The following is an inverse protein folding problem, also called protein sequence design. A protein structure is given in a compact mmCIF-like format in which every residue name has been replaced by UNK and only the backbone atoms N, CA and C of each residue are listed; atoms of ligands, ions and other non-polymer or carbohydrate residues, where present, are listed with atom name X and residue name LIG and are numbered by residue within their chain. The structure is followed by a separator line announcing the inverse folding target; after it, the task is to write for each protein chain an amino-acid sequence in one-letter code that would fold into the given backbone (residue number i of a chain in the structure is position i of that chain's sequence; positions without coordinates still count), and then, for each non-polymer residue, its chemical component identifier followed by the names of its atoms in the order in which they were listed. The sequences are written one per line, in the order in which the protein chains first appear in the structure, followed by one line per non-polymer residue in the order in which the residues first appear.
data_IF_144413362323
#
_entry.id   IF_144413362323
#
_cell.length_a   1.000
_cell.length_b   1.000
_cell.length_c   1.000
_cell.angle_alpha   90.00
_cell.angle_beta   90.00
_cell.angle_gamma   90.00
#
_symmetry.space_group_name_H-M   'P 1'
#
loop_
_entity.id
_entity.type
_entity.pdbx_description
1 polymer ?
#
# COMPACT_ATOMS: atom_id res chain seq x y z
N UNK A 1 -19.24 5.32 -7.32
CA UNK A 1 -18.34 3.85 -6.85
C UNK A 1 -18.73 3.27 -5.71
N UNK A 2 -18.75 2.17 -6.05
CA UNK A 2 -18.77 1.24 -4.47
C UNK A 2 -17.55 1.48 -3.83
N UNK A 3 -17.60 1.61 -2.59
CA UNK A 3 -15.98 1.42 -1.50
C UNK A 3 -15.65 0.02 -1.10
N UNK A 4 -14.67 -0.08 -1.76
CA UNK A 4 -14.42 -1.96 -1.93
C UNK A 4 -13.68 -2.23 -0.31
N UNK A 5 -13.62 -1.13 0.10
CA UNK A 5 -12.97 -1.25 1.71
C UNK A 5 -13.80 -1.36 3.03
N UNK A 6 -15.00 -0.68 2.50
CA UNK A 6 -16.00 -0.12 3.43
C UNK A 6 -16.51 -1.34 4.25
N UNK A 7 -16.63 -2.28 3.84
CA UNK A 7 -16.84 -3.49 4.88
C UNK A 7 -16.15 -4.14 5.69
N UNK A 8 -14.36 -3.57 5.15
CA UNK A 8 -12.96 -4.72 5.62
C UNK A 8 -12.68 -3.35 6.58
N UNK A 9 -12.69 -2.45 6.14
CA UNK A 9 -11.88 -1.14 7.05
C UNK A 9 -11.92 -1.62 8.32
N UNK A 10 -12.76 -1.65 9.17
CA UNK A 10 -12.83 -1.70 10.63
C UNK A 10 -11.64 -2.44 11.15
N UNK A 11 -11.77 -3.90 10.72
CA UNK A 11 -10.54 -4.61 11.05
C UNK A 11 -8.96 -4.98 10.30
N UNK A 12 -9.16 -3.49 9.50
CA UNK A 12 -7.58 -3.54 8.24
C UNK A 12 -6.57 -3.89 9.05
N UNK A 13 -6.08 -2.88 9.48
CA UNK A 13 -5.39 -2.40 10.78
C UNK A 13 -4.75 -4.21 11.45
N UNK A 14 -5.66 -4.75 12.36
CA UNK A 14 -5.68 -5.55 13.27
C UNK A 14 -4.70 -6.62 12.22
N UNK A 15 -5.72 -7.06 10.87
CA UNK A 15 -5.73 -8.28 10.30
C UNK A 15 -4.54 -8.06 9.49
N UNK A 16 -3.92 -7.04 9.35
CA UNK A 16 -2.67 -6.50 8.78
C UNK A 16 -1.55 -6.58 9.80
N UNK A 17 -1.38 -6.43 10.89
CA UNK A 17 -1.16 -6.71 11.46
C UNK A 17 0.74 -7.32 11.69
N UNK A 18 0.42 -8.87 11.38
CA UNK A 18 1.64 -9.37 11.09
C UNK A 18 2.59 -9.08 10.64
N UNK A 19 2.33 -8.34 9.07
CA UNK A 19 3.24 -8.10 8.07
C UNK A 19 3.96 -6.87 8.01
N UNK A 20 3.18 -6.49 9.38
CA UNK A 20 3.91 -4.88 9.52
C UNK A 20 5.21 -4.37 10.03
N UNK A 21 5.68 -5.65 10.70
CA UNK A 21 6.85 -5.47 11.02
C UNK A 21 8.25 -5.79 10.07
N UNK A 22 7.84 -6.71 8.44
CA UNK A 22 8.94 -6.55 7.85
C UNK A 22 8.34 -5.63 6.84
N UNK A 23 7.28 -5.08 6.56
CA UNK A 23 6.93 -3.55 6.56
C UNK A 23 7.78 -2.29 6.47
N UNK A 24 8.18 -2.22 7.95
CA UNK A 24 8.61 -1.25 8.87
C UNK A 24 10.05 -1.15 8.42
N UNK A 25 10.66 -3.05 8.21
CA UNK A 25 12.22 -2.81 7.12
C UNK A 25 12.56 -2.22 6.59
N UNK A 26 11.38 -2.31 5.48
CA UNK A 26 11.55 -2.56 4.12
C UNK A 26 11.58 -0.76 3.81
N UNK A 27 10.54 0.39 4.66
CA UNK A 27 10.46 1.38 5.26
C UNK A 27 11.53 2.08 5.66
N UNK A 28 12.15 1.16 6.72
CA UNK A 28 13.68 2.28 7.58
C UNK A 28 14.75 1.87 5.99
N UNK A 29 14.68 1.02 5.18
CA UNK A 29 15.57 0.67 3.91
C UNK A 29 15.12 2.24 2.89
N UNK A 30 14.00 3.03 3.05
CA UNK A 30 13.44 4.13 2.18
C UNK A 30 14.25 4.97 2.79
N UNK A 31 14.21 5.31 4.05
CA UNK A 31 14.12 6.68 4.89
C UNK A 31 15.01 7.73 4.55
N UNK A 32 16.69 6.91 4.75
CA UNK A 32 17.69 7.80 4.46
C UNK A 32 17.58 8.16 2.82
N UNK A 33 16.71 7.80 1.67
CA UNK A 33 16.86 8.24 0.76
C UNK A 33 15.82 9.17 0.26
N UNK A 34 14.90 9.59 1.33
CA UNK A 34 14.12 10.36 1.34
C UNK A 34 14.51 12.06 1.41
N UNK A 35 14.39 13.00 0.18
CA UNK A 35 14.76 14.39 0.30
C UNK A 35 13.57 14.93 0.67
N UNK A 36 12.89 15.37 1.74
CA UNK A 36 11.76 16.44 2.27
C UNK A 36 12.43 17.53 1.86
N UNK A 37 13.19 18.23 1.99
CA UNK A 37 13.31 19.26 1.59
C UNK A 37 13.16 19.56 -0.60
N UNK A 38 13.25 18.52 -1.00
CA UNK A 38 12.54 18.44 -2.43
C UNK A 38 11.31 18.44 -2.93
N UNK A 39 10.33 17.96 -2.15
CA UNK A 39 9.10 18.30 -2.01
C UNK A 39 8.47 17.01 -1.10
N UNK A 40 7.36 17.19 -0.69
CA UNK A 40 6.21 16.06 0.04
C UNK A 40 6.62 14.62 -0.09
N UNK A 41 6.31 13.58 0.13
CA UNK A 41 6.79 12.63 0.26
C UNK A 41 5.18 11.97 0.02
N UNK A 42 5.43 11.05 -1.27
CA UNK A 42 3.80 10.45 -2.03
C UNK A 42 3.51 9.60 -1.14
N UNK A 43 2.39 9.06 -0.48
CA UNK A 43 1.62 8.03 -0.03
C UNK A 43 0.34 7.61 -1.23
N UNK A 44 0.86 6.77 -2.27
CA UNK A 44 -0.18 6.30 -3.48
C UNK A 44 -1.10 4.96 -2.28
N UNK A 45 -2.54 5.07 -1.95
CA UNK A 45 -3.47 3.97 -1.79
C UNK A 45 -2.71 4.47 0.13
N UNK A 46 -2.67 5.16 0.62
CA UNK A 46 -2.22 5.67 2.15
C UNK A 46 -3.16 4.88 3.10
N UNK A 47 -4.18 4.12 2.85
CA UNK A 47 -5.35 3.47 3.49
C UNK A 47 -5.64 3.66 4.91
N UNK A 48 -5.18 3.30 5.87
CA UNK A 48 -5.77 3.71 7.18
C UNK A 48 -4.48 4.64 7.93
N UNK A 49 -3.42 5.34 6.94
CA UNK A 49 -2.54 6.10 7.20
C UNK A 49 -1.36 5.36 8.74
N UNK A 50 -1.34 4.23 7.87
CA UNK A 50 -0.20 3.45 9.30
C UNK A 50 1.17 4.12 8.79
N UNK A 51 1.44 4.32 7.41
CA UNK A 51 2.81 4.55 6.92
C UNK A 51 2.96 5.95 6.82
N UNK A 52 2.16 6.74 7.00
CA UNK A 52 1.75 8.32 7.59
C UNK A 52 2.71 8.86 8.56
N UNK A 53 1.58 7.91 9.70
CA UNK A 53 1.99 8.08 11.52
C UNK A 53 3.77 7.35 11.29
N UNK A 54 3.90 6.23 10.93
CA UNK A 54 5.42 5.90 10.94
C UNK A 54 6.23 6.48 10.26
N UNK A 55 6.04 7.52 9.24
CA UNK A 55 6.58 8.74 8.45
C UNK A 55 7.30 9.92 9.39
N UNK A 56 6.03 10.28 9.92
CA UNK A 56 5.64 11.97 10.54
C UNK A 56 6.32 11.54 11.96
N UNK A 57 6.54 10.37 12.80
CA UNK A 57 7.71 10.26 13.85
C UNK A 57 8.79 10.00 13.89
N UNK A 58 9.20 9.88 12.47
CA UNK A 58 10.53 9.28 11.62
C UNK A 58 11.43 10.55 11.25
N UNK A 59 10.56 11.17 10.71
CA UNK A 59 10.84 12.35 9.96
C UNK A 59 10.36 14.11 9.71
N UNK A 60 11.21 14.85 11.18
CA UNK A 60 10.63 15.54 11.43
C UNK A 60 9.82 16.58 10.03
N UNK A 61 10.61 16.77 9.52
CA UNK A 61 10.84 18.11 8.59
C UNK A 61 9.52 17.57 7.22
N UNK A 62 9.42 16.62 6.78
CA UNK A 62 8.62 15.55 5.76
C UNK A 62 7.35 16.64 5.85
N UNK A 63 6.73 16.76 4.83
CA UNK A 63 5.62 16.67 4.26
C UNK A 63 4.94 15.30 3.46
N UNK A 64 3.62 15.50 3.68
CA UNK A 64 2.96 13.94 3.20
C UNK A 64 1.90 14.49 2.76
N UNK A 65 2.02 14.07 0.92
CA UNK A 65 0.83 14.01 0.22
C UNK A 65 0.46 12.49 -0.06
N UNK A 66 -0.62 12.43 0.44
CA UNK A 66 -1.59 10.81 0.55
C UNK A 66 -2.82 11.35 -0.28
N UNK A 67 -2.75 9.67 -0.98
CA UNK A 67 -3.99 9.66 -1.78
C UNK A 67 -4.24 8.52 -1.43
N UNK A 68 -6.08 8.71 -1.20
CA UNK A 68 -7.00 7.34 -0.51
C UNK A 68 -8.18 7.28 -0.81
N UNK A 69 -8.66 6.58 -1.96
CA UNK A 69 -10.06 7.04 -2.81
C UNK A 69 -11.09 5.92 -1.74
N UNK A 70 -10.98 5.07 -0.66
CA UNK A 70 -11.86 4.55 0.06
C UNK A 70 -11.98 5.44 1.10
N UNK A 71 -13.78 6.32 1.17
CA UNK A 71 -13.65 7.05 2.41
C UNK A 71 -13.78 6.37 3.67
N UNK A 72 -13.65 4.84 3.40
CA UNK A 72 -13.88 4.29 5.09
C UNK A 72 -12.20 4.22 5.93
N UNK A 73 -11.64 3.98 4.38
CA UNK A 73 -9.41 3.92 5.20
C UNK A 73 -9.36 5.66 5.31
N UNK A 74 -9.68 6.29 4.50
CA UNK A 74 -9.18 7.72 4.58
C UNK A 74 -10.13 8.35 6.41
N UNK A 75 -11.30 7.95 6.67
CA UNK A 75 -11.77 8.33 7.67
C UNK A 75 -10.63 7.61 8.96
N UNK A 76 -10.03 6.46 8.82
CA UNK A 76 -8.78 5.42 9.86
C UNK A 76 -8.07 6.67 9.54
N UNK A 77 -7.45 6.83 8.65
CA UNK A 77 -6.00 7.84 8.39
C UNK A 77 -6.44 9.21 8.66
N UNK A 78 -7.80 9.84 8.64
CA UNK A 78 -7.80 10.72 9.52
C UNK A 78 -8.06 11.02 10.59
N UNK A 79 -8.42 10.03 11.59
CA UNK A 79 -8.72 9.53 12.55
C UNK A 79 -7.03 9.89 13.35
N UNK A 80 -6.55 8.91 12.43
CA UNK A 80 -4.90 9.03 13.06
C UNK A 80 -4.18 10.31 12.93
N UNK A 81 -4.80 11.28 12.45
CA UNK A 81 -3.89 12.59 12.08
C UNK A 81 -4.50 13.08 13.49
N UNK A 82 -5.65 12.94 13.31
CA UNK A 82 -6.44 14.17 14.28
C UNK A 82 -6.41 13.70 15.55
N UNK A 83 -5.55 12.61 16.44
CA UNK A 83 -4.76 12.24 17.49
C UNK A 83 -3.38 13.10 17.98
N UNK A 84 -2.86 13.86 16.49
CA UNK A 84 -1.66 14.11 16.73
C UNK A 84 -2.07 15.81 16.18
N UNK A 85 -2.17 16.94 16.99
CA UNK A 85 -2.22 18.30 16.07
C UNK A 85 -1.10 18.56 15.71
N UNK A 86 0.37 18.42 16.03
CA UNK A 86 1.33 18.69 14.91
C UNK A 86 1.62 17.76 13.81
N UNK A 87 0.63 17.58 13.33
CA UNK A 87 0.91 16.47 11.84
C UNK A 87 -0.44 17.18 11.53
N UNK A 88 -1.20 17.64 11.69
CA UNK A 88 -2.15 17.99 10.72
C UNK A 88 -1.84 19.38 9.70
N UNK A 89 -0.42 20.15 10.00
CA UNK A 89 -0.02 20.81 9.08
C UNK A 89 0.79 20.40 7.72
N UNK A 90 1.27 19.13 8.21
CA UNK A 90 2.30 18.20 7.36
C UNK A 90 1.54 16.88 6.77
N UNK A 91 0.31 17.21 7.01
CA UNK A 91 -0.53 15.89 5.85
C UNK A 91 -1.32 16.43 5.19
N UNK A 92 -1.82 16.17 3.54
CA UNK A 92 -2.34 16.36 2.94
C UNK A 92 -3.18 15.02 2.47
N UNK A 93 -4.52 14.56 3.27
CA UNK A 93 -5.50 13.41 2.11
C UNK A 93 -6.16 13.38 1.18
N UNK A 94 -5.84 13.35 0.48
CA UNK A 94 -6.89 13.85 -0.90
C UNK A 94 -7.75 12.44 -1.62
N UNK A 95 -8.99 12.93 -1.59
CA UNK A 95 -9.89 11.56 -1.97
C UNK A 95 -10.03 11.02 -3.19
N UNK A 96 -9.26 11.41 -4.05
CA UNK A 96 -9.02 10.64 -5.41
C UNK A 96 -7.98 10.01 -5.43
N UNK A 97 -7.95 9.04 -6.47
CA UNK A 97 -6.90 7.92 -7.18
C UNK A 97 -5.64 8.76 -7.93
N UNK A 98 -4.56 8.14 -8.30
CA UNK A 98 -3.54 8.74 -8.89
C UNK A 98 -3.90 9.45 -10.22
N UNK A 99 -4.80 8.95 -10.91
CA UNK A 99 -4.96 9.40 -12.18
C UNK A 99 -6.10 10.71 -12.10
N UNK A 100 -6.31 10.61 -11.08
CA UNK A 100 -7.79 11.57 -10.83
C UNK A 100 -6.89 12.69 -9.79
N UNK A 101 -5.99 12.80 -9.28
CA UNK A 101 -5.57 13.57 -8.47
C UNK A 101 -4.17 14.58 -9.31
N UNK A 102 -4.21 15.67 -8.59
CA UNK A 102 -3.03 16.64 -9.00
C UNK A 102 -1.74 16.49 -8.39
N UNK A 103 -1.10 15.76 -8.63
CA UNK A 103 0.26 15.13 -7.85
C UNK A 103 1.20 16.56 -7.95
N UNK A 104 2.10 16.83 -6.91
CA UNK A 104 2.92 17.69 -6.68
C UNK A 104 3.60 17.84 -7.41
N UNK A 105 4.60 18.59 -8.12
CA UNK A 105 5.30 18.95 -9.22
C UNK A 105 6.59 17.84 -8.68
N UNK A 106 7.44 18.28 -7.76
CA UNK A 106 8.13 17.72 -7.49
C UNK A 106 7.85 16.67 -5.79
N UNK A 107 8.83 15.87 -5.79
CA UNK A 107 8.50 14.68 -4.53
C UNK A 107 9.81 14.35 -3.64
N UNK A 108 9.52 14.46 -2.49
CA UNK A 108 10.87 14.04 -1.62
C UNK A 108 11.17 12.55 -2.15
N UNK A 109 10.13 11.95 -2.32
CA UNK A 109 10.08 10.20 -2.35
C UNK A 109 8.64 9.58 -2.31
N UNK A 110 8.06 8.35 -2.78
CA UNK A 110 7.15 7.76 -3.09
C UNK A 110 6.82 6.62 -1.70
N UNK A 111 5.48 5.87 -1.35
CA UNK A 111 5.36 4.58 -0.84
C UNK A 111 4.28 4.85 -1.32
N UNK A 112 4.48 2.83 -2.00
CA UNK A 112 3.18 2.58 -2.97
C UNK A 112 3.18 1.30 -2.20
N UNK A 113 2.16 1.17 -1.45
CA UNK A 113 2.10 -0.73 -0.69
C UNK A 113 1.09 -0.96 -0.84
N UNK A 114 0.98 -1.99 -1.24
CA UNK A 114 0.00 -2.81 -1.35
C UNK A 114 -1.48 -2.06 -2.61
N UNK A 115 -0.71 -1.87 -3.74
CA UNK A 115 -0.88 -0.72 -4.70
C UNK A 115 -0.92 -1.19 -6.29
N UNK A 116 0.02 -1.86 -6.29
CA UNK A 116 1.19 -1.89 -7.53
C UNK A 116 -0.10 -2.89 -8.73
N UNK A 117 -0.52 -3.73 -7.73
CA UNK A 117 -1.93 -4.96 -8.20
C UNK A 117 -3.25 -4.18 -8.31
N UNK A 118 -3.54 -2.77 -8.51
CA UNK A 118 -4.97 -2.27 -8.73
C UNK A 118 -4.14 -1.74 -10.45
N UNK A 119 -3.42 -1.59 -10.98
CA UNK A 119 -2.93 -1.04 -11.99
C UNK A 119 -2.52 -1.69 -12.70
N UNK A 120 -3.28 -1.59 -14.54
CA UNK A 120 -2.81 -2.43 -15.25
C UNK A 120 -1.76 -2.36 -15.85
N UNK A 121 -1.00 -2.59 -16.82
CA UNK A 121 0.57 -2.78 -17.31
C UNK A 121 0.37 -1.48 -17.98
N UNK A 122 -0.47 -0.70 -18.91
CA UNK A 122 -0.44 0.90 -18.95
C UNK A 122 -0.58 1.96 -18.11
N UNK A 123 -1.07 1.75 -16.96
CA UNK A 123 -1.57 2.46 -15.56
C UNK A 123 -0.01 2.48 -14.93
N UNK A 124 0.39 0.99 -14.81
CA UNK A 124 2.11 1.08 -14.42
C UNK A 124 2.87 1.56 -14.60
N UNK A 125 3.08 1.42 -16.17
CA UNK A 125 4.21 1.95 -16.99
C UNK A 125 3.82 3.73 -16.67
N UNK A 126 2.59 4.32 -16.65
CA UNK A 126 2.47 6.16 -16.18
C UNK A 126 2.57 6.00 -14.77
N UNK A 127 2.26 5.69 -14.03
CA UNK A 127 2.59 5.38 -12.64
C UNK A 127 4.24 5.81 -12.57
N UNK A 128 5.16 4.89 -13.14
CA UNK A 128 6.56 4.59 -12.79
C UNK A 128 6.72 5.57 -13.84
N UNK A 129 6.26 6.23 -14.92
CA UNK A 129 6.81 7.84 -15.76
C UNK A 129 6.64 8.68 -14.68
N UNK A 130 5.70 8.80 -13.93
CA UNK A 130 5.44 10.07 -13.37
C UNK A 130 5.89 10.45 -11.98
N UNK A 131 6.25 8.88 -10.94
CA UNK A 131 7.79 9.14 -10.29
C UNK A 131 8.85 9.44 -11.07
N UNK A 132 9.42 8.52 -11.83
CA UNK A 132 10.21 9.17 -12.68
C UNK A 132 11.12 10.43 -12.77
N UNK A 133 10.17 11.46 -13.57
CA UNK A 133 9.70 12.55 -13.82
C UNK A 133 9.88 13.73 -12.13
N UNK A 134 9.11 13.19 -11.61
CA UNK A 134 8.71 14.01 -9.96
C UNK A 134 10.01 13.93 -9.21
N UNK A 135 10.47 12.75 -8.71
CA UNK A 135 11.36 12.06 -8.01
C UNK A 135 12.97 12.83 -8.30
N UNK A 136 13.87 13.30 -6.90
CA UNK A 136 14.42 14.37 -7.12
C UNK A 136 15.71 12.93 -7.79
N UNK A 137 17.19 13.61 -8.28
CA UNK A 137 18.82 12.89 -8.47
C UNK A 137 18.99 11.84 -6.84
N UNK A 138 18.89 10.50 -6.99
CA UNK A 138 18.75 9.85 -6.01
C UNK A 138 17.88 9.82 -4.94
N UNK A 139 16.66 10.14 -5.34
CA UNK A 139 15.48 9.82 -4.51
C UNK A 139 15.11 8.46 -4.69
N UNK A 140 14.01 8.18 -4.09
CA UNK A 140 13.40 6.81 -3.81
C UNK A 140 12.20 6.55 -3.81
N UNK A 141 11.65 5.62 -4.15
CA UNK A 141 9.93 5.04 -4.11
C UNK A 141 10.17 3.42 -3.58
N UNK A 142 9.29 3.23 -2.53
CA UNK A 142 9.10 2.05 -2.50
C UNK A 142 7.80 1.32 -2.44
N UNK A 143 7.90 0.73 -3.36
CA UNK A 143 6.89 -0.58 -3.41
C UNK A 143 7.15 -2.32 -3.27
N UNK A 144 5.96 -2.53 -3.29
CA UNK A 144 5.57 -4.26 -2.90
C UNK A 144 5.25 -4.87 -4.12
N UNK A 145 5.12 -6.07 -4.36
CA UNK A 145 4.89 -6.74 -5.33
C UNK A 145 4.14 -8.24 -4.80
N UNK A 146 3.13 -8.15 -4.74
CA UNK A 146 2.07 -9.17 -3.81
C UNK A 146 2.04 -10.34 -4.11
N UNK A 147 2.53 -11.21 -3.34
CA UNK A 147 2.15 -12.94 -3.99
C UNK A 147 1.08 -13.38 -4.22
N UNK A 148 0.92 -14.42 -5.19
CA UNK A 148 2.51 -14.86 -5.64
C UNK A 148 2.82 -14.12 -6.99
N UNK A 149 3.74 -14.27 -6.87
CA UNK A 149 4.50 -13.66 -7.98
C UNK A 149 4.03 -13.83 -9.52
N UNK A 150 3.31 -15.16 -9.78
CA UNK A 150 2.70 -15.35 -10.82
C UNK A 150 1.51 -15.39 -10.75
N UNK A 151 0.28 -15.61 -11.47
CA UNK A 151 -1.15 -16.02 -11.02
C UNK A 151 -1.26 -17.56 -10.79
N UNK A 152 -1.53 -17.90 -9.86
CA UNK A 152 -1.52 -19.30 -9.73
C UNK A 152 -2.61 -19.38 -8.63
N UNK A 153 -3.60 -20.59 -8.36
CA UNK A 153 -4.47 -20.80 -7.37
C UNK A 153 -4.05 -20.69 -5.99
N UNK A 154 -4.62 -19.75 -5.41
CA UNK A 154 -4.29 -19.59 -3.62
C UNK A 154 -5.74 -20.36 -3.24
N UNK A 155 -5.25 -21.83 -2.68
CA UNK A 155 -6.63 -21.95 -1.56
C UNK A 155 -7.39 -21.07 -0.34
N UNK A 156 -8.03 -21.07 -0.37
CA UNK A 156 -8.51 -20.66 0.87
C UNK A 156 -7.69 -21.00 2.05
N UNK A 157 -7.18 -19.92 2.65
CA UNK A 157 -6.45 -20.04 4.32
C UNK A 157 -6.94 -19.46 5.27
N UNK A 158 -6.71 -19.33 6.01
CA UNK A 158 -6.40 -18.52 7.16
C UNK A 158 -4.97 -17.90 7.36
N UNK A 159 -4.88 -16.86 7.32
CA UNK A 159 -3.48 -15.83 6.48
C UNK A 159 -3.21 -14.98 7.90
N UNK A 160 -4.38 -14.57 8.91
CA UNK A 160 -4.48 -13.79 9.81
C UNK A 160 -5.34 -14.22 10.97
N UNK A 161 -4.89 -14.49 12.11
CA UNK A 161 -5.46 -14.36 13.56
C UNK A 161 -5.14 -13.35 14.38
N UNK A 162 -6.00 -13.43 15.23
CA UNK A 162 -5.74 -12.12 16.20
C UNK A 162 -6.65 -12.10 17.35
N UNK A 163 -6.16 -11.64 18.67
CA UNK A 163 -6.98 -11.93 20.02
C UNK A 163 -7.28 -10.11 19.95
N UNK A 164 -8.78 -10.07 20.69
CA UNK A 164 -8.90 -8.91 20.97
C UNK A 164 -10.01 -8.55 22.16
N UNK A 165 -9.89 -8.44 23.43
CA UNK A 165 -10.55 -8.96 24.54
C UNK A 165 -11.26 -10.45 24.57
N UNK A 166 -12.65 -10.61 24.10
CA UNK A 166 -12.98 -11.58 24.21
C UNK A 166 -12.99 -12.36 22.76
N UNK A 167 -12.66 -11.59 21.72
CA UNK A 167 -13.37 -11.71 20.56
C UNK A 167 -11.98 -12.19 19.64
N UNK A 168 -11.94 -13.30 18.70
CA UNK A 168 -11.07 -13.75 17.74
C UNK A 168 -11.15 -12.86 16.62
N UNK A 169 -10.70 -12.55 15.72
CA UNK A 169 -10.24 -11.40 13.94
C UNK A 169 -9.65 -12.52 13.40
N UNK A 170 -10.05 -13.23 12.42
CA UNK A 170 -9.50 -14.04 11.59
C UNK A 170 -9.38 -13.17 10.16
N UNK A 171 -8.99 -13.72 8.86
CA UNK A 171 -8.72 -13.12 7.99
C UNK A 171 -8.62 -14.87 7.26
N UNK A 172 -9.14 -14.67 6.40
CA UNK A 172 -9.16 -16.23 4.86
C UNK A 172 -9.21 -15.19 3.88
N UNK A 173 -8.12 -15.79 2.81
CA UNK A 173 -7.74 -15.29 1.78
C UNK A 173 -7.30 -16.52 0.86
N UNK A 174 -8.30 -16.39 -0.47
CA UNK A 174 -8.35 -17.54 -1.45
C UNK A 174 -7.92 -16.72 -2.85
N UNK A 175 -7.26 -17.18 -3.84
CA UNK A 175 -7.10 -16.19 -5.02
C UNK A 175 -7.69 -17.42 -6.17
N UNK A 176 -8.46 -16.98 -7.59
CA UNK A 176 -8.53 -18.05 -8.73
C UNK A 176 -7.89 -16.58 -9.89
N UNK A 177 -6.70 -18.11 -10.50
CA UNK A 177 -6.36 -16.90 -11.58
C UNK A 177 -7.83 -16.47 -12.95
N UNK A 178 -7.30 -15.47 -13.17
CA UNK A 178 -8.15 -15.01 -14.62
C UNK A 178 -7.79 -15.60 -15.50
N UNK A 179 -6.29 -14.73 -15.87
CA UNK A 179 -5.40 -14.83 -16.86
C UNK A 179 -4.20 -15.12 -16.63
N UNK A 180 -2.99 -15.07 -17.43
CA UNK A 180 -1.54 -15.29 -16.87
C UNK A 180 -1.56 -13.80 -16.29
N UNK A 181 -1.80 -13.01 -16.34
CA UNK A 181 -1.87 -11.76 -15.02
C UNK A 181 -2.73 -11.35 -14.46
N UNK A 182 -3.50 -11.54 -14.20
CA UNK A 182 -4.85 -11.40 -12.65
C UNK A 182 -5.39 -12.72 -12.01
N UNK A 183 -5.48 -12.08 -11.22
CA UNK A 183 -5.87 -13.10 -9.45
C UNK A 183 -6.98 -12.18 -9.40
N UNK A 184 -8.58 -13.00 -9.49
CA UNK A 184 -9.93 -12.89 -8.42
C UNK A 184 -9.16 -13.00 -7.20
N UNK A 185 -9.23 -12.26 -6.37
CA UNK A 185 -8.95 -12.27 -4.94
C UNK A 185 -10.40 -12.55 -3.96
N UNK A 186 -10.76 -13.37 -3.13
CA UNK A 186 -11.64 -13.22 -2.00
C UNK A 186 -11.04 -13.25 -0.65
N UNK A 187 -11.22 -12.27 0.14
CA UNK A 187 -10.77 -11.87 1.67
C UNK A 187 -11.91 -11.74 2.50
N UNK A 188 -12.39 -12.90 3.75
CA UNK A 188 -13.20 -13.18 4.45
C UNK A 188 -13.08 -12.30 5.61
N UNK A 189 -13.37 -11.51 6.54
CA UNK A 189 -12.94 -11.18 7.40
C UNK A 189 -14.08 -11.68 8.39
N UNK A 190 -13.58 -12.65 9.62
CA UNK A 190 -14.34 -12.77 10.67
C UNK A 190 -14.09 -12.78 11.84
N UNK A 191 -15.25 -11.97 12.88
CA UNK A 191 -15.27 -11.79 14.45
C UNK A 191 -15.83 -13.22 14.98
N UNK A 192 -15.17 -13.58 15.66
CA UNK A 192 -15.75 -14.49 16.61
C UNK A 192 -15.62 -15.02 18.18
N UNK A 193 -16.99 -15.50 18.56
CA UNK A 193 -16.76 -15.18 20.26
C UNK A 193 -16.55 -16.98 20.30
N UNK A 194 -15.41 -17.84 20.74
CA UNK A 194 -15.31 -19.10 20.63
C UNK A 194 -15.55 -19.39 19.56
N UNK A 195 -16.44 -20.46 18.95
CA UNK A 195 -16.83 -21.00 17.79
C UNK A 195 -17.51 -20.35 17.06
N UNK A 196 -18.33 -19.28 17.83
CA UNK A 196 -19.72 -18.45 16.99
C UNK A 196 -18.79 -17.18 16.27
N UNK A 197 -19.38 -17.56 14.77
CA UNK A 197 -19.28 -16.30 13.85
C UNK A 197 -20.52 -15.48 14.52
N UNK A 198 -19.97 -14.19 14.62
CA UNK A 198 -20.58 -12.61 14.93
C UNK A 198 -20.63 -12.30 13.73
N UNK A 199 -19.71 -11.74 12.82
CA UNK A 199 -19.93 -10.68 11.74
C UNK A 199 -18.60 -11.66 10.33
N UNK A 200 -18.90 -12.02 9.64
CA UNK A 200 -18.29 -12.45 8.05
C UNK A 200 -18.50 -11.43 7.01
N UNK A 201 -17.73 -10.50 6.71
CA UNK A 201 -17.33 -9.44 5.85
C UNK A 201 -16.35 -10.12 4.82
N UNK A 202 -16.60 -9.72 3.69
CA UNK A 202 -16.32 -10.15 2.32
C UNK A 202 -15.79 -9.00 1.44
N UNK A 203 -14.30 -8.98 0.85
CA UNK A 203 -13.91 -8.14 0.03
C UNK A 203 -13.62 -8.98 -1.49
N UNK A 204 -13.98 -8.37 -2.27
CA UNK A 204 -13.50 -9.01 -3.94
C UNK A 204 -12.53 -7.95 -4.40
N UNK A 205 -11.07 -8.16 -5.02
CA UNK A 205 -10.41 -8.01 -5.58
C UNK A 205 -9.76 -8.23 -7.28
N UNK A 206 -10.00 -7.70 -8.33
CA UNK A 206 -8.80 -8.28 -9.35
C UNK A 206 -7.73 -7.49 -9.06
N UNK A 207 -6.73 -8.15 -9.13
CA UNK A 207 -5.28 -8.02 -9.00
C UNK A 207 -4.76 -8.21 -10.35
N UNK A 208 -3.61 -7.24 -10.77
CA UNK A 208 -2.73 -7.60 -11.52
C UNK A 208 -1.45 -8.12 -10.69
N UNK A 209 -0.68 -9.24 -10.82
CA UNK A 209 0.20 -9.74 -10.83
C UNK A 209 1.44 -9.79 -11.35
N UNK A 210 2.35 -8.27 -11.89
CA UNK A 210 3.46 -7.99 -12.25
C UNK A 210 4.57 -9.21 -11.91
N UNK A 211 5.02 -9.84 -12.70
CA UNK A 211 6.49 -10.63 -11.68
C UNK A 211 7.43 -9.82 -11.63
N UNK A 212 8.61 -10.20 -11.04
CA UNK A 212 9.71 -9.27 -10.57
C UNK A 212 10.48 -8.91 -12.37
N UNK A 213 10.61 -9.89 -13.35
CA UNK A 213 10.67 -8.98 -14.38
C UNK A 213 10.20 -8.09 -15.15
N UNK A 214 9.01 -8.40 -15.24
CA UNK A 214 8.44 -7.23 -16.00
C UNK A 214 8.00 -5.91 -14.88
N UNK A 215 8.30 -5.86 -13.14
CA UNK A 215 9.02 -4.98 -12.95
C UNK A 215 9.62 -4.03 -13.26
N UNK A 216 10.93 -5.14 -13.55
CA UNK A 216 12.49 -4.17 -13.83
C UNK A 216 12.79 -3.82 -15.41
N UNK A 217 11.65 -4.53 -16.10
CA UNK A 217 11.57 -3.85 -17.53
C UNK A 217 11.03 -2.28 -17.47
N UNK A 218 9.58 -2.30 -16.63
CA UNK A 218 8.91 -1.49 -16.69
C UNK A 218 9.88 -0.31 -15.99
N UNK A 219 10.37 -0.24 -14.93
CA UNK A 219 11.24 1.18 -14.36
C UNK A 219 12.15 1.20 -15.42
N UNK A 220 13.05 0.40 -16.24
CA UNK A 220 14.38 0.43 -16.73
C UNK A 220 13.61 0.96 -18.10
N UNK A 221 12.57 1.38 -18.44
CA UNK A 221 12.12 1.71 -19.22
C UNK A 221 11.86 3.40 -19.23
N UNK A 222 12.14 3.70 -17.80
CA UNK A 222 11.77 5.07 -17.57
C UNK A 222 12.90 5.74 -16.29
N UNK A 223 13.96 5.13 -16.97
CA UNK A 223 15.22 5.24 -15.83
C UNK A 223 15.06 5.26 -14.04
N UNK A 224 14.43 4.55 -13.65
CA UNK A 224 14.48 3.88 -12.69
C UNK A 224 15.24 2.88 -12.41
N UNK A 225 16.08 2.55 -11.15
CA UNK A 225 16.82 1.55 -10.85
C UNK A 225 15.70 0.57 -9.79
N UNK A 226 15.67 -0.59 -10.42
CA UNK A 226 14.35 -1.25 -9.36
C UNK A 226 15.12 -2.40 -8.92
N UNK A 227 15.48 -2.48 -7.22
CA UNK A 227 15.73 -3.49 -6.03
C UNK A 227 15.16 -3.83 -5.33
N UNK A 228 15.52 -5.36 -4.90
CA UNK A 228 14.16 -6.15 -4.54
C UNK A 228 14.96 -6.11 -2.98
N UNK A 229 14.78 -5.87 -1.83
CA UNK A 229 15.07 -5.41 -0.49
C UNK A 229 14.93 -7.23 -0.01
N UNK A 230 16.27 -7.63 -0.37
CA UNK A 230 16.34 -9.24 0.39
C UNK A 230 15.40 -10.24 -0.97
N UNK A 231 14.97 -11.00 0.37
CA UNK A 231 13.72 -12.44 -0.11
C UNK A 231 12.65 -11.71 0.10
N UNK A 232 12.13 -10.28 0.36
CA UNK A 232 11.18 -9.97 0.94
C UNK A 232 10.13 -9.61 -0.65
N UNK A 233 9.00 -9.06 -0.55
CA UNK A 233 8.22 -8.61 -1.50
C UNK A 233 8.40 -7.07 -2.16
N UNK A 234 9.50 -6.35 -1.15
CA UNK A 234 9.44 -5.23 -1.26
C UNK A 234 10.88 -4.90 -2.19
N UNK A 235 10.08 -3.93 -2.84
CA UNK A 235 11.21 -3.35 -3.97
C UNK A 235 11.52 -1.55 -3.78
N UNK A 236 12.48 -1.27 -3.99
CA UNK A 236 13.39 -0.05 -3.97
C UNK A 236 12.92 1.10 -5.65
N UNK A 237 12.58 1.51 -5.75
CA UNK A 237 12.83 2.25 -7.11
C UNK A 237 13.52 3.16 -7.14
N UNK A 238 14.80 3.40 -8.01
CA UNK A 238 15.77 4.90 -7.47
C UNK A 238 16.16 5.60 -8.55
N UNK A 239 16.08 6.90 -8.57
CA UNK A 239 16.12 8.04 -9.76
C UNK A 239 17.45 7.78 -9.95
N UNK A 240 17.85 7.76 -11.15
CA UNK A 240 19.56 7.66 -11.30
C UNK A 240 20.14 8.90 -11.07
#
# INVERSE_FOLDING_TARGET
MTDRYAATAGAYDLMNAPWRAVQVVALEHLLPLLQPDAGPILDVGAGSGVNIEWLLERSPDAQVYALEPSPAMRALALSRIAAHLEWQHRVTVRPEDFFAATLPERLGGAILLGVLGHFDPGERAAVLAELADRLPHGGAALIDLQPPERPEAVPAATISRTQVGELEYRLIAEATPIDDERLHWRMTYLSLEGERVLTEDTAEHIYHHPGPDALLAEAASVWLHAERLGETTYWLLRRA
#
